data_IF_984319017445
#
_entry.id   IF_984319017445
#
_cell.length_a   1.000
_cell.length_b   1.000
_cell.length_c   1.000
_cell.angle_alpha   90.00
_cell.angle_beta   90.00
_cell.angle_gamma   90.00
#
_symmetry.space_group_name_H-M   'P 1'
#
loop_
_entity.id
_entity.type
_entity.pdbx_description
1 polymer ?
#
# COMPACT_ATOMS: atom_id res chain seq x y z
N UNK A 1 0.33 16.39 -16.42
CA UNK A 1 0.96 15.06 -15.83
C UNK A 1 1.62 14.16 -16.27
N UNK A 2 3.32 14.31 -16.12
CA UNK A 2 4.23 13.34 -16.61
C UNK A 2 5.02 12.77 -15.63
N UNK A 3 4.95 11.50 -15.46
CA UNK A 3 5.59 10.81 -14.25
C UNK A 3 6.07 9.25 -14.65
N UNK A 4 7.12 9.22 -13.95
CA UNK A 4 7.13 7.39 -13.94
C UNK A 4 6.99 6.93 -12.44
N UNK A 5 6.84 5.23 -12.88
CA UNK A 5 6.97 4.44 -11.27
C UNK A 5 8.52 4.02 -11.06
N UNK A 6 8.64 3.74 -10.03
CA UNK A 6 9.69 3.24 -9.52
C UNK A 6 9.40 2.14 -8.79
N UNK A 7 9.80 0.69 -8.55
CA UNK A 7 9.20 -0.09 -7.73
C UNK A 7 10.44 -0.43 -7.08
N UNK A 8 9.89 -0.01 -5.59
CA UNK A 8 11.19 -0.60 -4.71
C UNK A 8 10.94 -1.62 -3.71
N UNK A 9 9.78 -2.06 -3.69
CA UNK A 9 9.36 -3.33 -3.19
C UNK A 9 10.12 -4.68 -4.03
N UNK A 10 9.85 -4.18 -4.72
CA UNK A 10 10.51 -5.94 -5.74
C UNK A 10 12.26 -5.80 -6.04
N UNK A 11 12.64 -4.43 -5.94
CA UNK A 11 14.19 -3.92 -6.18
C UNK A 11 14.55 -2.86 -5.40
N UNK A 12 15.30 -2.97 -4.50
CA UNK A 12 15.65 -1.73 -2.85
C UNK A 12 16.56 -1.03 -4.02
N UNK A 13 16.98 0.18 -4.20
CA UNK A 13 18.03 1.09 -4.60
C UNK A 13 18.08 1.65 -3.24
N UNK A 14 19.82 2.38 -3.14
CA UNK A 14 20.18 3.28 -2.08
C UNK A 14 19.43 5.08 -2.94
N UNK A 15 19.53 5.25 -1.73
CA UNK A 15 19.21 6.66 -2.06
C UNK A 15 19.75 7.41 -3.47
N UNK A 16 21.22 7.68 -3.19
CA UNK A 16 22.25 7.80 -4.10
C UNK A 16 21.47 7.86 -5.42
N UNK A 17 21.55 6.30 -6.11
CA UNK A 17 20.47 5.98 -6.94
C UNK A 17 18.92 6.34 -7.21
N UNK A 18 18.32 6.74 -6.32
CA UNK A 18 16.55 7.63 -6.22
C UNK A 18 16.80 9.46 -6.55
N UNK A 19 18.15 9.49 -6.13
CA UNK A 19 18.44 11.11 -5.92
C UNK A 19 19.10 11.59 -7.75
N UNK A 20 19.52 9.97 -8.58
CA UNK A 20 20.46 10.34 -10.02
C UNK A 20 18.93 10.23 -10.35
N UNK A 21 17.75 9.31 -10.28
CA UNK A 21 16.45 9.39 -11.13
C UNK A 21 15.78 10.27 -10.66
N UNK A 22 15.49 10.97 -9.87
CA UNK A 22 15.03 12.22 -10.21
C UNK A 22 15.82 13.73 -10.39
N UNK A 23 17.16 13.41 -10.69
CA UNK A 23 17.90 14.54 -11.60
C UNK A 23 17.54 14.38 -12.82
N UNK A 24 17.52 12.61 -13.23
CA UNK A 24 17.08 12.51 -14.76
C UNK A 24 15.54 12.78 -14.78
N UNK A 25 14.84 12.68 -14.28
CA UNK A 25 13.58 12.60 -14.16
C UNK A 25 13.38 14.60 -14.64
N UNK A 26 14.30 15.45 -13.39
CA UNK A 26 13.62 16.88 -14.08
C UNK A 26 14.27 17.08 -15.53
N UNK A 27 15.27 16.36 -15.64
CA UNK A 27 16.32 16.85 -17.17
C UNK A 27 15.31 16.62 -18.00
N UNK A 28 14.32 15.35 -18.01
CA UNK A 28 13.31 15.18 -18.87
C UNK A 28 11.87 16.14 -18.60
N UNK A 29 12.08 17.05 -18.03
CA UNK A 29 10.98 17.74 -17.36
C UNK A 29 9.70 16.64 -17.06
N UNK A 30 10.12 15.79 -16.13
CA UNK A 30 8.66 15.09 -15.58
C UNK A 30 8.65 15.64 -14.17
N UNK A 31 7.64 15.89 -13.81
CA UNK A 31 7.33 16.32 -12.67
C UNK A 31 6.81 15.09 -11.75
N UNK A 32 6.05 14.08 -11.63
CA UNK A 32 6.12 13.08 -10.94
C UNK A 32 6.73 11.78 -11.02
N UNK A 33 7.15 11.35 -9.46
CA UNK A 33 7.53 9.95 -9.72
C UNK A 33 6.63 9.02 -8.47
N UNK A 34 6.03 8.06 -8.66
CA UNK A 34 6.07 7.03 -8.69
C UNK A 34 6.27 6.11 -7.50
N UNK A 35 6.26 6.11 -6.15
CA UNK A 35 6.98 5.24 -5.40
C UNK A 35 6.77 3.82 -5.06
N UNK A 36 6.90 2.95 -5.31
CA UNK A 36 6.03 1.62 -5.10
C UNK A 36 6.76 0.97 -4.13
N UNK A 37 6.04 1.56 -2.69
CA UNK A 37 7.18 0.84 -1.43
C UNK A 37 6.99 -0.11 -0.71
N UNK A 38 5.64 -0.80 -1.08
CA UNK A 38 5.60 -2.40 -0.64
C UNK A 38 5.00 -3.04 -1.70
N UNK A 39 5.20 -4.37 -1.25
CA UNK A 39 4.91 -5.73 -2.34
C UNK A 39 4.94 -7.02 -1.48
N UNK A 40 4.63 -7.94 -1.97
CA UNK A 40 5.00 -9.64 -1.53
C UNK A 40 6.16 -9.74 -0.87
N UNK A 41 7.28 -9.21 -1.80
CA UNK A 41 8.94 -9.23 -1.39
C UNK A 41 9.39 -8.48 -0.71
N UNK A 42 8.60 -7.42 -0.43
CA UNK A 42 9.16 -6.69 0.43
C UNK A 42 8.43 -4.96 1.52
N UNK A 43 8.56 -4.24 2.47
CA UNK A 43 7.96 -3.43 2.79
C UNK A 43 8.96 -2.58 3.27
N UNK A 44 9.12 -1.59 2.24
CA UNK A 44 10.15 -0.89 2.22
C UNK A 44 10.32 0.87 3.12
N UNK A 45 8.97 1.18 3.48
CA UNK A 45 8.37 1.88 4.45
C UNK A 45 8.51 1.86 6.11
N UNK A 46 9.15 3.24 6.45
CA UNK A 46 9.33 2.94 7.97
C UNK A 46 7.72 3.00 8.64
N UNK A 47 7.51 2.35 9.31
CA UNK A 47 6.34 2.50 9.72
C UNK A 47 6.38 2.20 11.21
N UNK A 48 6.46 3.93 12.23
CA UNK A 48 6.74 3.45 13.47
C UNK A 48 5.67 2.37 14.60
N UNK A 49 4.24 2.94 14.18
CA UNK A 49 3.48 1.77 14.72
C UNK A 49 3.45 0.68 14.59
N UNK A 50 3.95 0.10 13.52
CA UNK A 50 3.71 -1.49 13.07
C UNK A 50 5.36 -1.60 12.78
N UNK A 51 6.34 -1.96 13.16
CA UNK A 51 7.53 -1.60 13.34
C UNK A 51 8.11 -3.14 12.38
N UNK A 52 7.24 -4.33 12.67
CA UNK A 52 8.11 -5.23 11.96
C UNK A 52 7.78 -5.35 10.65
N UNK A 53 6.63 -4.58 10.32
CA UNK A 53 6.34 -4.03 8.56
C UNK A 53 7.45 -4.14 8.26
N UNK A 54 8.03 -3.00 8.38
CA UNK A 54 9.71 -2.97 7.40
C UNK A 54 10.58 -3.96 7.26
N UNK A 55 11.01 -4.44 6.10
CA UNK A 55 11.81 -5.73 5.72
C UNK A 55 13.09 -5.26 6.10
N UNK A 56 13.94 -6.38 6.79
CA UNK A 56 14.99 -6.47 7.29
C UNK A 56 15.98 -5.82 5.88
N UNK A 57 16.84 -4.91 6.27
CA UNK A 57 17.91 -4.11 5.09
C UNK A 57 17.47 -3.79 4.41
N UNK A 58 15.93 -3.91 3.88
CA UNK A 58 15.45 -3.49 2.27
C UNK A 58 14.71 -2.25 2.92
N UNK A 59 14.47 -1.11 3.61
CA UNK A 59 13.72 -0.45 4.05
C UNK A 59 14.82 0.46 4.39
N UNK A 60 13.77 2.26 4.13
CA UNK A 60 14.44 3.29 4.06
C UNK A 60 13.65 3.63 5.36
N UNK A 61 14.47 4.54 6.22
CA UNK A 61 14.21 5.07 7.51
C UNK A 61 13.17 6.51 7.16
N UNK A 62 12.86 6.92 8.38
CA UNK A 62 11.61 8.27 7.92
C UNK A 62 12.86 9.75 7.46
N UNK A 63 14.15 9.76 8.33
CA UNK A 63 14.69 11.10 7.92
C UNK A 63 15.32 10.42 6.35
N UNK A 64 15.38 9.53 5.72
CA UNK A 64 16.49 9.07 4.70
C UNK A 64 14.98 9.46 3.76
N UNK A 65 13.56 9.63 3.70
CA UNK A 65 12.60 9.26 2.82
C UNK A 65 12.21 10.69 3.09
N UNK A 66 12.40 11.74 4.37
CA UNK A 66 11.92 12.82 4.42
C UNK A 66 13.36 14.01 3.25
N UNK A 67 14.70 13.54 3.38
CA UNK A 67 15.75 14.05 2.92
C UNK A 67 15.61 13.95 1.26
N UNK A 68 14.72 12.63 0.98
CA UNK A 68 14.35 12.58 -0.54
C UNK A 68 13.14 13.16 -1.13
N UNK A 69 12.39 12.90 -0.07
CA UNK A 69 11.37 14.17 -0.74
C UNK A 69 11.98 15.78 -0.51
N UNK A 70 12.53 16.55 0.42
CA UNK A 70 13.05 17.64 -0.19
C UNK A 70 13.95 17.47 -1.12
N UNK A 71 14.89 16.61 -1.37
CA UNK A 71 15.33 16.37 -2.50
C UNK A 71 14.83 16.67 -3.79
N UNK A 72 13.30 16.10 -4.11
CA UNK A 72 12.90 16.11 -5.26
C UNK A 72 12.12 17.44 -5.59
N UNK A 73 11.09 17.94 -4.44
CA UNK A 73 11.04 19.16 -4.44
C UNK A 73 12.11 20.65 -4.83
N UNK A 74 12.94 20.45 -4.53
CA UNK A 74 13.78 21.52 -4.88
C UNK A 74 14.24 21.22 -6.39
N UNK A 75 13.87 20.16 -7.02
CA UNK A 75 13.51 19.92 -8.58
C UNK A 75 12.60 20.20 -9.26
N UNK A 76 11.41 19.91 -8.47
CA UNK A 76 9.83 20.10 -9.26
C UNK A 76 9.50 19.15 -9.29
N UNK A 77 9.89 17.67 -8.77
CA UNK A 77 9.03 16.83 -9.05
C UNK A 77 8.45 16.08 -7.47
N UNK A 78 7.47 16.12 -7.76
CA UNK A 78 6.85 15.53 -6.47
C UNK A 78 6.71 13.89 -6.57
N UNK A 79 7.14 13.77 -5.39
CA UNK A 79 7.03 12.05 -5.05
C UNK A 79 5.81 11.35 -4.74
N UNK A 80 5.16 10.66 -5.03
CA UNK A 80 3.79 9.75 -4.64
C UNK A 80 4.22 8.83 -4.22
N UNK A 81 3.77 8.84 -3.14
CA UNK A 81 3.74 7.11 -2.27
C UNK A 81 2.91 6.13 -2.38
N UNK A 82 3.42 4.85 -2.70
CA UNK A 82 2.13 4.00 -2.82
C UNK A 82 2.56 3.09 -1.83
N UNK A 83 1.58 2.69 -1.10
CA UNK A 83 0.98 1.64 -0.55
C UNK A 83 0.34 0.19 -0.68
N UNK A 84 0.57 -0.58 -1.28
CA UNK A 84 -0.10 -1.42 -2.62
C UNK A 84 -0.97 -2.57 -1.45
N UNK A 85 -2.00 -2.11 -1.77
CA UNK A 85 -3.47 -2.84 -0.79
C UNK A 85 -4.72 -3.23 -1.55
N UNK A 86 -5.45 -3.82 -1.39
CA UNK A 86 -5.21 -5.04 -0.38
C UNK A 86 -4.92 -6.23 -0.53
N UNK A 87 -4.26 -6.60 -2.04
CA UNK A 87 -3.82 -7.68 -2.74
C UNK A 87 -1.79 -6.78 -2.28
N UNK A 88 -1.08 -7.66 -3.15
CA UNK A 88 0.64 -7.33 -2.89
C UNK A 88 1.18 -7.23 -1.35
N UNK A 89 -0.11 -7.75 -0.77
CA UNK A 89 0.38 -7.67 0.90
C UNK A 89 0.67 -8.77 1.79
N UNK A 90 1.28 -9.53 1.24
CA UNK A 90 1.93 -10.79 2.22
C UNK A 90 2.64 -10.30 3.43
N UNK A 91 3.48 -9.60 3.26
CA UNK A 91 4.18 -8.94 4.24
C UNK A 91 3.40 -7.90 5.40
N UNK A 92 2.31 -7.95 5.03
CA UNK A 92 1.02 -7.12 5.93
C UNK A 92 0.88 -8.34 7.02
N UNK A 93 0.68 -9.96 6.15
CA UNK A 93 0.18 -10.38 7.08
C UNK A 93 1.32 -11.30 7.67
N UNK A 94 2.77 -11.74 7.06
CA UNK A 94 3.39 -12.28 7.61
C UNK A 94 3.71 -11.33 9.04
N UNK A 95 3.94 -9.87 9.04
CA UNK A 95 4.12 -9.25 10.31
C UNK A 95 3.09 -9.33 11.41
N UNK A 96 1.97 -9.23 10.85
CA UNK A 96 0.26 -9.41 12.22
C UNK A 96 -0.44 -9.84 11.31
N UNK A 97 -0.27 -11.44 11.65
CA UNK A 97 -1.66 -12.06 11.30
C UNK A 97 -2.97 -12.12 11.89
N UNK A 98 -2.94 -11.31 12.82
CA UNK A 98 -3.79 -11.42 13.89
C UNK A 98 -4.78 -10.23 13.52
N UNK A 99 -4.32 -9.08 12.85
CA UNK A 99 -4.65 -8.06 12.25
C UNK A 99 -4.69 -8.21 10.42
N UNK A 100 -4.32 -8.49 9.95
CA UNK A 100 -3.97 -8.54 8.14
C UNK A 100 -4.33 -10.06 7.62
N UNK A 101 -4.80 -11.15 8.25
CA UNK A 101 -4.83 -12.56 7.56
C UNK A 101 -6.33 -12.42 7.55
N UNK A 102 -6.76 -12.85 6.61
CA UNK A 102 -7.94 -13.84 6.63
C UNK A 102 -8.20 -14.99 6.93
N UNK A 103 -9.32 -15.66 7.60
CA UNK A 103 -9.27 -16.95 8.46
C UNK A 103 -10.04 -17.97 7.42
N UNK A 104 -9.02 -18.18 6.90
CA UNK A 104 -9.52 -19.44 5.52
C UNK A 104 -9.06 -20.86 6.48
N UNK A 105 -10.12 -21.71 5.76
CA UNK A 105 -9.78 -23.32 6.01
C UNK A 105 -8.87 -23.95 4.77
N UNK A 106 -9.03 -22.87 3.41
CA UNK A 106 -8.43 -24.00 2.66
C UNK A 106 -8.44 -22.53 1.58
N UNK A 107 -7.26 -22.22 1.20
CA UNK A 107 -6.80 -21.00 0.08
C UNK A 107 -7.47 -20.99 -1.19
N UNK A 108 -7.39 -22.22 -1.53
CA UNK A 108 -8.03 -22.70 -3.27
C UNK A 108 -6.43 -22.34 -4.42
N UNK A 109 -7.36 -21.78 -4.99
CA UNK A 109 -6.37 -21.56 -6.21
C UNK A 109 -5.89 -20.12 -6.64
N UNK A 110 -4.75 -19.95 -6.69
CA UNK A 110 -4.54 -18.20 -7.44
C UNK A 110 -5.12 -18.05 -8.75
N UNK A 111 -5.33 -17.14 -9.45
CA UNK A 111 -6.08 -16.59 -10.80
C UNK A 111 -5.63 -16.81 -12.07
N UNK A 112 -4.59 -18.17 -11.39
CA UNK A 112 -3.18 -18.23 -12.80
C UNK A 112 -3.33 -20.23 -12.41
N UNK A 113 -4.13 -20.31 -11.20
CA UNK A 113 -4.38 -21.97 -11.40
C UNK A 113 -3.18 -22.83 -10.66
N UNK A 114 -2.07 -22.26 -9.88
CA UNK A 114 -1.15 -22.56 -8.99
C UNK A 114 -1.88 -22.46 -7.42
N UNK A 115 -1.07 -22.94 -6.98
CA UNK A 115 -1.05 -22.65 -5.06
C UNK A 115 -1.60 -20.99 -4.83
N UNK A 116 -2.80 -21.08 -4.16
CA UNK A 116 -2.84 -19.65 -3.77
C UNK A 116 -1.93 -19.00 -2.70
N UNK A 117 -1.59 -17.58 -2.90
CA UNK A 117 -0.79 -17.25 -2.01
C UNK A 117 -1.51 -16.39 -0.82
N UNK A 118 -1.35 -16.44 -0.10
CA UNK A 118 -2.12 -14.99 0.99
C UNK A 118 -1.42 -13.91 0.92
N UNK A 119 -2.15 -13.58 0.48
CA UNK A 119 -1.35 -12.06 -0.08
C UNK A 119 -2.79 -10.91 -0.08
N UNK A 120 -3.53 -11.07 0.62
CA UNK A 120 -4.39 -10.09 0.65
C UNK A 120 -5.27 -10.07 1.70
N UNK A 121 -4.91 -8.65 2.28
CA UNK A 121 -5.60 -8.21 3.76
C UNK A 121 -6.99 -8.41 3.79
N UNK A 122 -7.20 -8.95 4.89
CA UNK A 122 -8.71 -8.99 5.86
C UNK A 122 -9.33 -7.83 5.37
N UNK A 123 -9.99 -7.46 4.78
CA UNK A 123 -10.62 -6.31 4.06
C UNK A 123 -12.58 -5.88 4.90
N UNK A 124 -12.04 -6.71 5.34
CA UNK A 124 -13.67 -7.23 6.50
C UNK A 124 -13.32 -6.91 7.85
N UNK A 125 -12.29 -6.62 8.28
CA UNK A 125 -11.57 -6.83 9.58
C UNK A 125 -11.25 -5.10 9.90
N UNK A 126 -12.38 -4.61 10.72
CA UNK A 126 -12.24 -2.93 11.26
C UNK A 126 -10.71 -2.87 11.79
N UNK A 127 -10.16 -4.07 12.30
CA UNK A 127 -8.88 -3.43 13.17
C UNK A 127 -8.10 -3.16 12.05
N UNK A 128 -8.06 -3.56 10.83
CA UNK A 128 -7.27 -3.21 9.30
C UNK A 128 -7.28 -2.06 9.00
N UNK A 129 -8.33 -1.43 9.30
CA UNK A 129 -9.21 -0.35 8.93
C UNK A 129 -8.44 0.80 9.77
N UNK A 130 -7.86 0.50 11.12
CA UNK A 130 -7.59 1.31 12.19
C UNK A 130 -5.77 1.19 11.66
N UNK A 131 -5.42 0.04 11.36
CA UNK A 131 -3.83 -0.48 11.42
C UNK A 131 -3.40 0.77 10.29
N UNK A 132 -4.31 0.49 8.88
CA UNK A 132 -4.43 1.48 7.57
C UNK A 132 -4.08 3.35 7.84
N UNK A 133 -5.30 3.63 8.56
CA UNK A 133 -5.16 4.82 8.93
C UNK A 133 -4.02 5.60 9.71
N UNK A 134 -3.26 4.45 10.43
CA UNK A 134 -2.14 5.08 11.30
C UNK A 134 -1.06 4.85 9.86
N UNK A 135 -0.67 3.93 9.11
CA UNK A 135 -0.08 4.03 8.46
C UNK A 135 -0.25 5.10 7.19
N UNK A 136 -1.39 5.35 6.79
CA UNK A 136 -1.39 6.70 6.17
C UNK A 136 -0.77 8.16 7.05
N UNK A 137 -0.81 8.03 7.92
CA UNK A 137 -0.91 9.19 8.82
C UNK A 137 1.05 9.37 8.57
N UNK A 138 1.61 7.97 9.26
CA UNK A 138 2.84 8.17 9.06
C UNK A 138 3.80 9.05 7.41
N UNK A 139 2.59 8.19 6.18
CA UNK A 139 3.10 8.01 4.85
C UNK A 139 2.13 10.06 4.36
N UNK A 140 1.52 10.37 5.00
CA UNK A 140 1.73 11.80 5.09
C UNK A 140 2.44 12.76 5.42
N UNK A 141 3.17 12.28 6.60
CA UNK A 141 3.77 13.41 7.48
C UNK A 141 5.44 13.12 6.62
N UNK A 142 5.45 12.07 6.10
CA UNK A 142 6.73 11.85 5.46
C UNK A 142 6.78 12.54 3.78
N UNK A 143 5.56 12.40 3.33
CA UNK A 143 5.42 12.71 1.62
C UNK A 143 4.93 13.88 1.56
N UNK A 144 4.95 14.89 2.75
CA UNK A 144 4.04 16.38 3.25
C UNK A 144 4.01 17.05 1.71
N UNK A 145 4.57 16.79 0.83
CA UNK A 145 4.54 17.68 -0.47
C UNK A 145 3.54 17.39 -1.44
N UNK A 146 3.47 15.80 -1.20
CA UNK A 146 2.32 15.04 -2.34
C UNK A 146 1.28 15.52 -2.47
N UNK A 147 0.46 15.89 -3.06
CA UNK A 147 -1.33 16.12 -3.02
C UNK A 147 -2.08 14.54 -2.94
N UNK A 148 -1.27 13.43 -3.17
CA UNK A 148 -1.75 12.61 -4.17
C UNK A 148 -0.91 11.18 -3.18
N UNK A 149 -1.88 9.97 -2.89
CA UNK A 149 -1.65 8.88 -2.23
C UNK A 149 -2.04 7.62 -3.20
N UNK A 150 -0.98 6.98 -3.40
CA UNK A 150 -1.57 5.36 -4.33
C UNK A 150 -1.60 4.66 -3.94
N UNK A 151 -2.57 4.06 -3.77
CA UNK A 151 -3.06 2.16 -2.86
C UNK A 151 -2.56 1.22 -3.48
N UNK A 152 -2.14 1.54 -4.95
CA UNK A 152 -2.25 0.28 -6.26
C UNK A 152 -3.54 -0.11 -6.71
N UNK A 153 -3.65 -1.28 -5.60
CA UNK A 153 -5.38 -1.95 -5.71
C UNK A 153 -5.42 -2.49 -6.96
N UNK A 154 -4.60 -3.34 -7.47
CA UNK A 154 -4.29 -4.10 -8.61
C UNK A 154 -4.18 -5.71 -7.83
N UNK A 155 -4.32 -6.75 -9.03
CA UNK A 155 -4.59 -8.09 -9.14
C UNK A 155 -4.58 -8.79 -7.21
N UNK A 156 -5.41 -7.98 -6.97
CA UNK A 156 -5.97 -8.40 -5.64
C UNK A 156 -7.11 -10.12 -5.44
N UNK A 157 -6.56 -11.04 -5.64
CA UNK A 157 -7.44 -12.48 -5.18
C UNK A 157 -8.45 -12.17 -4.45
N UNK A 158 -9.73 -11.99 -4.73
CA UNK A 158 -10.68 -11.79 -3.64
C UNK A 158 -11.44 -13.17 -3.45
N UNK A 159 -10.92 -14.18 -3.87
CA UNK A 159 -10.97 -15.34 -3.36
C UNK A 159 -10.57 -15.65 -2.04
N UNK A 160 -9.44 -15.55 -1.46
CA UNK A 160 -9.04 -14.94 -0.34
C UNK A 160 -9.95 -14.63 0.94
N UNK A 161 -11.19 -14.02 0.40
CA UNK A 161 -11.88 -13.56 1.25
C UNK A 161 -13.28 -14.79 1.41
N UNK A 162 -13.08 -15.25 0.48
CA UNK A 162 -14.73 -15.91 0.45
C UNK A 162 -14.66 -17.07 1.66
N UNK A 163 -15.84 -16.61 2.50
CA UNK A 163 -15.94 -17.91 3.27
C UNK A 163 -15.14 -17.18 5.22
N UNK A 164 -14.44 -16.15 3.97
CA UNK A 164 -14.07 -15.52 6.06
C UNK A 164 -14.96 -15.10 6.90
N UNK A 165 -14.82 -15.33 8.35
CA UNK A 165 -16.35 -15.18 9.02
C UNK A 165 -16.11 -13.40 9.13
N UNK A 166 -14.83 -12.48 9.53
CA UNK A 166 -15.06 -11.36 9.56
C UNK A 166 -15.43 -10.59 8.20
N UNK A 167 -15.12 -11.06 7.03
CA UNK A 167 -15.31 -10.61 5.89
C UNK A 167 -17.50 -11.15 5.82
N UNK A 168 -17.77 -12.04 5.85
CA UNK A 168 -19.26 -12.22 5.90
C UNK A 168 -19.99 -11.36 6.83
N UNK A 169 -19.24 -11.05 8.34
CA UNK A 169 -19.78 -10.08 8.80
C UNK A 169 -19.98 -8.73 8.86
N UNK A 170 -18.65 -8.05 7.90
CA UNK A 170 -18.74 -6.58 7.36
C UNK A 170 -19.44 -6.66 6.48
N UNK A 171 -19.85 -7.42 5.40
CA UNK A 171 -21.05 -7.61 4.02
C UNK A 171 -22.02 -7.62 4.66
N UNK A 172 -22.59 -8.33 5.84
CA UNK A 172 -23.83 -7.89 6.47
C UNK A 172 -24.23 -7.04 7.01
N UNK A 173 -23.58 -6.50 7.70
CA UNK A 173 -23.47 -5.27 8.25
C UNK A 173 -23.50 -3.90 7.94
N UNK A 174 -22.92 -3.78 6.82
CA UNK A 174 -22.77 -2.96 5.66
C UNK A 174 -24.11 -2.67 4.56
N UNK A 175 -24.83 -4.11 4.71
CA UNK A 175 -25.96 -4.51 3.65
C UNK A 175 -25.03 -4.49 2.11
N UNK A 176 -24.29 -5.15 2.16
CA UNK A 176 -23.56 -5.18 0.58
C UNK A 176 -23.99 -6.48 0.40
N UNK A 177 -24.41 -6.81 -1.31
CA UNK A 177 -24.83 -7.84 -1.31
C UNK A 177 -23.58 -8.97 -0.80
N UNK A 178 -24.33 -10.57 -1.24
CA UNK A 178 -22.85 -11.54 -0.49
C UNK A 178 -22.53 -12.02 -1.97
N UNK A 179 -21.42 -11.05 -2.17
CA UNK A 179 -20.36 -10.81 -3.62
C UNK A 179 -19.36 -10.17 -2.24
N UNK A 180 -17.95 -10.49 -2.80
CA UNK A 180 -16.86 -10.27 -2.59
C UNK A 180 -16.24 -9.23 -3.08
N UNK A 181 -16.30 -8.78 -4.66
CA UNK A 181 -16.68 -7.99 -5.10
C UNK A 181 -17.42 -6.63 -4.80
N UNK A 182 -18.50 -6.33 -4.20
CA UNK A 182 -19.08 -5.58 -3.80
C UNK A 182 -17.93 -5.22 -2.00
N UNK A 183 -17.78 -6.33 -1.42
CA UNK A 183 -17.09 -5.99 -0.14
C UNK A 183 -15.27 -5.31 -0.40
N UNK A 184 -14.48 -5.78 -1.95
CA UNK A 184 -13.89 -5.13 -2.11
C UNK A 184 -14.02 -3.74 -3.06
N UNK A 185 -15.16 -2.93 -3.56
CA UNK A 185 -15.60 -2.40 -3.77
C UNK A 185 -15.84 -0.90 -2.83
N UNK A 186 -16.68 -1.48 -1.48
CA UNK A 186 -17.02 -0.69 -0.25
C UNK A 186 -15.49 -0.62 0.37
N UNK A 187 -13.99 -1.17 0.31
CA UNK A 187 -13.01 -1.05 0.84
C UNK A 187 -12.18 -0.20 0.29
N UNK A 188 -12.71 0.22 -1.40
CA UNK A 188 -11.53 1.19 -1.94
C UNK A 188 -12.72 2.62 -1.40
N UNK A 189 -13.85 2.51 -1.83
CA UNK A 189 -14.73 3.90 -1.12
C UNK A 189 -14.52 4.39 -0.09
N UNK A 190 -13.99 3.17 0.93
CA UNK A 190 -13.68 3.53 2.35
C UNK A 190 -11.82 4.35 2.38
N UNK A 191 -11.01 3.62 1.74
CA UNK A 191 -10.00 3.89 1.43
C UNK A 191 -9.90 5.61 0.57
N UNK A 192 -10.49 6.05 -0.24
CA UNK A 192 -10.40 6.98 -0.71
C UNK A 192 -11.37 8.02 0.33
N UNK A 193 -12.09 7.81 1.43
CA UNK A 193 -12.82 8.39 1.89
C UNK A 193 -11.74 8.42 3.42
N UNK A 194 -10.97 7.95 3.79
CA UNK A 194 -9.98 7.97 5.08
C UNK A 194 -9.12 8.80 4.38
N UNK A 195 -8.44 8.69 2.85
CA UNK A 195 -7.20 9.91 2.22
C UNK A 195 -8.13 11.25 2.18
N UNK A 196 -9.02 11.13 1.87
CA UNK A 196 -9.54 12.46 1.77
C UNK A 196 -9.91 13.09 2.79
N UNK A 197 -10.22 12.57 4.02
CA UNK A 197 -10.40 13.15 5.41
C UNK A 197 -9.06 13.57 5.60
N UNK A 198 -8.01 13.46 5.55
CA UNK A 198 -6.67 13.88 5.52
C UNK A 198 -6.11 15.06 4.61
N UNK A 199 -6.86 15.17 3.88
CA UNK A 199 -6.51 16.66 2.47
C UNK A 199 -5.90 15.90 1.91
N UNK A 200 -5.62 14.62 1.03
CA UNK A 200 -4.92 14.30 0.41
C UNK A 200 -5.84 13.35 -0.96
N UNK A 201 -5.61 13.51 -2.00
CA UNK A 201 -6.20 12.68 -2.94
C UNK A 201 -5.50 11.16 -3.28
N UNK A 202 -6.57 10.36 -3.02
CA UNK A 202 -6.29 9.06 -3.57
C UNK A 202 -6.18 8.65 -5.34
N UNK A 203 -5.17 7.90 -5.40
CA UNK A 203 -4.75 7.70 -6.77
C UNK A 203 -4.15 6.22 -6.69
#
# INVERSE_FOLDING_TARGET
YRGLMIDLARKWHKLETLKKLIDMSAYYKLNYIQLHLTDDQSFTFPCSKYPKLATKDRHYSKVQLIDLVNYADKRGITLIPEIDIPGHSQKFIEAYPEIFSPKLKDWGKNMWGGEAINNVINIGNEEVYVALDHILEEVIEIFHSSPYIHIGADEANLNNLVGDPKSDEMMKKEKLADDVHELYRYFIVRMNNMIKNKNKTMC
#
